data_IF_978519673932
#
_entry.id   IF_978519673932
#
_cell.length_a   1.000
_cell.length_b   1.000
_cell.length_c   1.000
_cell.angle_alpha   90.00
_cell.angle_beta   90.00
_cell.angle_gamma   90.00
#
_symmetry.space_group_name_H-M   'P 1'
#
loop_
_entity.id
_entity.type
_entity.pdbx_description
1 polymer ?
#
# COMPACT_ATOMS: atom_id res chain seq x y z
N UNK A 1 11.32 12.43 -36.08
CA UNK A 1 10.26 12.71 -37.07
C UNK A 1 9.42 12.60 -35.66
N UNK A 2 8.87 13.95 -34.82
CA UNK A 2 8.51 14.08 -33.80
C UNK A 2 6.47 13.35 -34.06
N UNK A 3 6.38 12.32 -33.19
CA UNK A 3 5.05 12.03 -33.03
C UNK A 3 4.00 13.01 -32.84
N UNK A 4 2.95 13.26 -33.95
CA UNK A 4 1.92 14.02 -32.62
C UNK A 4 1.39 13.90 -31.71
N UNK A 5 1.60 15.26 -30.48
CA UNK A 5 0.62 14.90 -29.63
C UNK A 5 -0.66 14.34 -29.76
N UNK A 6 -1.13 13.24 -29.35
CA UNK A 6 -2.37 12.81 -28.99
C UNK A 6 -3.29 13.49 -28.06
N UNK A 7 -4.07 14.60 -28.32
CA UNK A 7 -4.70 15.17 -27.56
C UNK A 7 -6.26 14.80 -27.06
N UNK A 8 -6.64 14.03 -25.75
CA UNK A 8 -7.87 13.63 -26.10
C UNK A 8 -9.10 14.70 -24.64
N UNK A 9 -9.93 15.30 -25.60
CA UNK A 9 -11.08 16.19 -24.26
C UNK A 9 -11.99 15.22 -24.35
N UNK A 10 -12.28 15.20 -22.92
CA UNK A 10 -13.60 14.80 -22.28
C UNK A 10 -14.24 15.25 -21.34
N UNK A 11 -15.71 15.05 -21.02
CA UNK A 11 -16.50 15.41 -19.47
C UNK A 11 -16.65 14.30 -19.01
N UNK A 12 -16.30 14.71 -17.67
CA UNK A 12 -16.48 13.79 -16.62
C UNK A 12 -17.42 14.00 -15.85
N UNK A 13 -18.29 12.94 -15.01
CA UNK A 13 -19.16 13.28 -14.26
C UNK A 13 -18.56 14.45 -12.88
N UNK A 14 -19.38 15.08 -12.57
CA UNK A 14 -19.00 15.74 -10.93
C UNK A 14 -18.77 14.31 -9.72
N UNK A 15 -18.62 15.28 -8.77
CA UNK A 15 -17.86 14.36 -7.47
C UNK A 15 -17.31 13.10 -7.75
N UNK A 16 -18.08 12.11 -7.03
CA UNK A 16 -16.74 10.66 -7.31
C UNK A 16 -16.82 10.02 -8.34
N UNK A 17 -18.29 10.33 -9.24
CA UNK A 17 -18.22 9.40 -10.20
C UNK A 17 -17.18 10.09 -11.11
N UNK A 18 -16.91 11.66 -11.40
CA UNK A 18 -15.76 12.03 -11.96
C UNK A 18 -14.38 11.25 -11.47
N UNK A 19 -14.42 11.12 -10.19
CA UNK A 19 -12.87 10.14 -9.75
C UNK A 19 -12.74 9.20 -9.96
N UNK A 20 -13.91 8.15 -10.06
CA UNK A 20 -14.32 6.80 -10.69
C UNK A 20 -13.63 6.68 -12.05
N UNK A 21 -14.20 7.79 -12.60
CA UNK A 21 -13.91 8.35 -14.22
C UNK A 21 -12.34 8.41 -14.70
N UNK A 22 -12.10 9.13 -13.84
CA UNK A 22 -10.53 9.35 -13.87
C UNK A 22 -9.36 8.11 -13.36
N UNK A 23 -10.13 7.64 -12.35
CA UNK A 23 -9.45 6.50 -12.02
C UNK A 23 -8.98 5.10 -13.00
N UNK A 24 -10.16 5.03 -13.96
CA UNK A 24 -10.17 4.22 -14.89
C UNK A 24 -8.90 4.60 -15.61
N UNK A 25 -9.12 5.86 -16.56
CA UNK A 25 -7.74 6.22 -17.09
C UNK A 25 -6.85 6.28 -16.84
N UNK A 26 -6.54 6.80 -15.24
CA UNK A 26 -4.78 6.63 -14.85
C UNK A 26 -4.72 5.33 -15.06
N UNK A 27 -5.59 4.11 -14.40
CA UNK A 27 -5.07 2.54 -14.96
C UNK A 27 -5.24 1.84 -16.71
N UNK A 28 -5.25 2.73 -17.34
CA UNK A 28 -4.92 2.57 -18.50
C UNK A 28 -4.06 3.30 -19.01
N UNK A 29 -3.85 4.44 -18.26
CA UNK A 29 -2.42 4.79 -19.13
C UNK A 29 -1.07 4.02 -18.29
N UNK A 30 -1.30 3.45 -16.67
CA UNK A 30 -0.26 3.08 -16.31
C UNK A 30 -0.27 1.53 -17.49
N UNK A 31 -1.34 0.66 -17.43
CA UNK A 31 -1.26 -0.86 -18.32
C UNK A 31 -0.30 -0.06 -19.86
N UNK A 32 -1.02 1.20 -20.01
CA UNK A 32 0.06 1.12 -21.58
C UNK A 32 1.68 1.74 -20.95
N UNK A 33 1.81 2.52 -20.24
CA UNK A 33 3.28 2.90 -20.07
C UNK A 33 3.88 1.55 -19.93
N UNK A 34 3.38 0.84 -19.19
CA UNK A 34 3.87 -0.51 -18.79
C UNK A 34 4.51 -1.51 -20.46
N UNK A 35 3.69 -1.45 -21.45
CA UNK A 35 3.93 -2.17 -22.42
C UNK A 35 4.83 -1.17 -23.31
N UNK A 36 5.42 0.45 -23.04
CA UNK A 36 6.01 1.50 -24.04
C UNK A 36 7.32 0.79 -23.81
N UNK A 37 8.14 0.16 -24.75
CA UNK A 37 9.97 0.04 -24.76
C UNK A 37 10.61 1.12 -23.98
N UNK A 38 10.03 2.78 -25.09
CA UNK A 38 10.59 3.56 -24.10
C UNK A 38 10.73 4.01 -22.54
N UNK A 39 9.86 3.43 -21.91
CA UNK A 39 9.39 3.70 -21.20
C UNK A 39 9.95 2.65 -20.16
N UNK A 40 10.02 1.40 -20.29
CA UNK A 40 11.09 0.10 -19.77
C UNK A 40 12.05 0.54 -20.15
N UNK A 41 12.86 0.87 -21.61
CA UNK A 41 13.97 1.38 -21.42
C UNK A 41 15.00 2.19 -20.69
N UNK A 42 14.12 3.31 -20.51
CA UNK A 42 14.51 4.52 -19.43
C UNK A 42 14.49 3.88 -17.93
N UNK A 43 13.31 3.10 -17.36
CA UNK A 43 13.34 2.61 -16.54
C UNK A 43 14.86 1.51 -16.39
N UNK A 44 15.46 0.65 -17.30
CA UNK A 44 16.39 0.14 -17.47
C UNK A 44 17.70 0.61 -16.94
N UNK A 45 17.69 2.06 -18.24
CA UNK A 45 18.91 2.60 -17.77
C UNK A 45 19.06 3.13 -16.43
N UNK A 46 18.09 3.64 -16.08
CA UNK A 46 18.20 4.14 -14.68
C UNK A 46 18.82 3.49 -13.62
N UNK A 47 18.82 2.01 -13.70
CA UNK A 47 18.95 1.14 -12.70
C UNK A 47 20.49 0.89 -12.99
N UNK A 48 20.75 0.81 -14.70
CA UNK A 48 22.04 0.82 -14.84
C UNK A 48 23.13 2.08 -14.61
N UNK A 49 22.56 2.97 -14.70
CA UNK A 49 23.14 4.29 -14.21
C UNK A 49 23.11 4.34 -12.42
N UNK A 50 22.58 4.00 -12.16
CA UNK A 50 22.35 3.39 -10.32
C UNK A 50 23.22 2.62 -10.09
N UNK A 51 24.12 1.73 -10.69
CA UNK A 51 24.57 0.68 -10.71
C UNK A 51 24.29 -0.67 -9.65
N UNK A 52 22.37 -0.67 -9.86
CA UNK A 52 21.85 -1.69 -9.06
C UNK A 52 22.16 -2.82 -9.35
N UNK A 53 22.37 -4.29 -8.44
CA UNK A 53 22.37 -5.19 -8.41
C UNK A 53 21.66 -6.03 -9.26
N UNK A 54 22.05 -6.81 -9.95
CA UNK A 54 20.57 -7.68 -10.60
C UNK A 54 20.22 -8.76 -9.56
N UNK A 55 18.78 -8.66 -9.73
CA UNK A 55 17.37 -9.20 -8.80
C UNK A 55 17.56 -8.44 -7.29
N UNK A 56 18.50 -6.93 -6.92
CA UNK A 56 18.01 -6.13 -6.29
C UNK A 56 16.56 -5.45 -6.46
N UNK A 57 16.01 -6.24 -6.26
CA UNK A 57 14.29 -5.77 -6.46
C UNK A 57 13.61 -4.95 -5.68
N UNK A 58 14.64 -4.99 -4.50
CA UNK A 58 13.82 -3.31 -3.45
C UNK A 58 14.77 -2.37 -3.91
N UNK A 59 16.13 -2.91 -4.58
CA UNK A 59 16.88 -1.47 -4.97
C UNK A 59 16.15 -0.93 -6.25
N UNK A 60 15.44 -1.72 -6.86
CA UNK A 60 15.36 -1.51 -8.22
C UNK A 60 14.11 -0.41 -7.78
N UNK A 61 13.05 -0.58 -7.37
CA UNK A 61 11.77 -0.04 -6.82
C UNK A 61 12.69 1.20 -6.44
N UNK A 62 13.13 1.33 -5.68
CA UNK A 62 13.76 2.33 -4.50
C UNK A 62 14.44 3.14 -5.63
N UNK A 63 15.25 2.99 -6.40
CA UNK A 63 15.86 3.97 -7.25
C UNK A 63 14.55 4.37 -8.31
N UNK A 64 13.78 4.06 -9.06
CA UNK A 64 12.75 4.56 -9.93
C UNK A 64 11.77 5.00 -9.02
N UNK A 65 11.41 5.15 -7.79
CA UNK A 65 10.65 6.01 -6.80
C UNK A 65 11.48 7.61 -6.68
N UNK A 66 12.75 7.30 -6.12
CA UNK A 66 13.61 8.34 -6.19
C UNK A 66 14.09 9.35 -7.00
N UNK A 67 14.15 8.41 -8.28
CA UNK A 67 14.38 9.12 -9.55
C UNK A 67 13.08 10.12 -10.18
N UNK A 68 12.04 9.59 -9.89
CA UNK A 68 10.72 10.02 -10.46
C UNK A 68 10.48 11.46 -9.30
N UNK A 69 10.54 11.15 -8.06
CA UNK A 69 10.69 12.43 -7.41
C UNK A 69 12.02 13.24 -6.91
N UNK A 70 12.68 12.89 -8.05
CA UNK A 70 13.90 14.21 -8.03
C UNK A 70 14.10 14.59 -9.51
N UNK A 71 13.24 14.00 -10.38
CA UNK A 71 13.56 14.54 -11.66
C UNK A 71 11.82 15.00 -12.20
N UNK A 72 10.78 15.20 -11.34
CA UNK A 72 9.68 15.04 -12.04
C UNK A 72 9.11 16.58 -11.13
N UNK A 73 8.94 17.73 -12.02
CA UNK A 73 8.38 18.83 -10.93
C UNK A 73 7.34 18.46 -10.76
N UNK A 74 6.69 18.98 -9.39
CA UNK A 74 5.02 19.01 -9.44
C UNK A 74 4.77 20.41 -9.57
N UNK A 75 3.51 20.03 -10.47
CA UNK A 75 2.81 21.35 -10.85
C UNK A 75 1.00 20.42 -11.60
N UNK A 76 0.50 22.21 -10.90
CA UNK A 76 -0.79 22.06 -10.70
C UNK A 76 -1.58 22.00 -12.13
N UNK A 77 -2.23 20.64 -12.70
CA UNK A 77 -3.18 20.95 -13.57
C UNK A 77 -3.55 22.35 -13.95
N UNK A 78 -3.53 22.60 -15.15
CA UNK A 78 -4.28 23.03 -16.19
C UNK A 78 -5.79 24.36 -15.31
N UNK A 79 -5.88 25.63 -15.54
CA UNK A 79 -6.45 26.44 -14.62
C UNK A 79 -8.38 25.82 -15.22
N UNK A 80 -8.60 25.24 -14.09
CA UNK A 80 -9.88 24.03 -13.84
C UNK A 80 -10.51 23.07 -15.39
N UNK A 81 -9.12 22.52 -15.17
CA UNK A 81 -8.76 21.53 -16.28
C UNK A 81 -8.44 20.23 -15.75
N UNK A 82 -8.55 18.75 -15.19
CA UNK A 82 -7.71 17.59 -15.14
C UNK A 82 -7.14 17.28 -16.09
N UNK A 83 -6.15 17.38 -16.10
CA UNK A 83 -5.20 16.62 -17.58
C UNK A 83 -3.85 15.58 -17.34
N UNK A 84 -4.42 14.62 -17.80
CA UNK A 84 -3.23 13.43 -17.53
C UNK A 84 -2.49 12.96 -18.29
N UNK A 85 -1.15 12.83 -18.19
CA UNK A 85 0.01 12.73 -18.97
C UNK A 85 0.30 11.11 -19.36
N UNK A 86 0.44 10.42 -20.35
CA UNK A 86 0.81 8.97 -20.57
C UNK A 86 2.67 9.13 -19.66
N UNK A 87 2.73 7.88 -19.52
CA UNK A 87 4.15 7.50 -19.04
C UNK A 87 5.39 8.52 -20.15
N UNK A 88 5.22 8.15 -21.24
CA UNK A 88 6.06 8.49 -22.21
C UNK A 88 5.94 10.29 -22.25
N UNK A 89 4.72 10.84 -22.41
CA UNK A 89 4.68 12.01 -22.04
C UNK A 89 5.38 13.22 -21.09
N UNK A 90 5.55 12.00 -19.67
CA UNK A 90 6.10 12.44 -18.33
C UNK A 90 7.48 12.43 -18.35
N UNK A 91 8.05 11.70 -19.57
CA UNK A 91 9.38 11.51 -19.27
C UNK A 91 10.48 12.52 -20.04
N UNK A 92 9.64 12.87 -21.33
CA UNK A 92 9.63 14.03 -21.82
C UNK A 92 9.26 15.53 -21.22
N UNK A 93 8.31 15.46 -20.47
CA UNK A 93 7.91 17.01 -19.74
C UNK A 93 8.63 17.31 -18.60
N UNK A 94 8.68 16.32 -18.04
CA UNK A 94 9.44 16.21 -16.44
C UNK A 94 8.36 17.16 -15.79
N UNK A 95 7.43 17.41 -15.83
CA UNK A 95 6.83 18.48 -14.80
C UNK A 95 5.03 17.86 -15.02
N UNK A 96 4.47 17.52 -13.98
CA UNK A 96 3.15 17.01 -13.64
C UNK A 96 2.59 16.73 -11.61
N UNK A 97 1.29 16.53 -11.81
CA UNK A 97 0.83 16.84 -10.57
C UNK A 97 1.01 15.14 -10.04
N UNK A 98 -0.04 14.25 -8.75
CA UNK A 98 0.26 13.56 -8.25
C UNK A 98 -0.49 12.10 -9.09
N UNK A 99 -1.46 12.81 -9.70
CA UNK A 99 -1.57 11.46 -10.59
C UNK A 99 -0.62 11.01 -11.70
N UNK A 100 -0.05 12.23 -12.25
CA UNK A 100 0.94 12.06 -13.40
C UNK A 100 2.52 11.56 -12.81
N UNK A 101 2.48 11.55 -11.46
CA UNK A 101 3.83 11.04 -11.30
C UNK A 101 3.35 9.56 -10.64
N UNK A 102 2.15 9.18 -10.51
CA UNK A 102 1.79 8.22 -10.14
C UNK A 102 1.69 7.60 -11.22
N UNK A 103 1.41 7.87 -12.19
CA UNK A 103 0.63 7.12 -13.64
C UNK A 103 2.74 6.49 -14.01
N UNK A 104 3.50 7.30 -14.33
CA UNK A 104 4.53 7.19 -14.86
C UNK A 104 5.29 6.33 -13.90
N UNK A 105 5.82 6.47 -12.28
CA UNK A 105 5.69 5.36 -11.43
C UNK A 105 5.36 4.13 -11.46
N UNK A 106 4.51 4.07 -11.62
CA UNK A 106 3.42 2.91 -11.59
C UNK A 106 3.65 2.26 -12.99
N UNK A 107 3.77 3.03 -14.22
CA UNK A 107 4.07 2.57 -15.85
C UNK A 107 5.74 2.04 -16.01
N UNK A 108 6.93 2.97 -14.72
CA UNK A 108 8.08 2.38 -15.04
C UNK A 108 8.24 1.09 -14.07
N UNK A 109 7.39 0.95 -12.98
CA UNK A 109 7.50 -0.69 -12.28
C UNK A 109 6.98 -1.49 -12.66
N UNK A 110 5.64 -1.32 -13.37
CA UNK A 110 5.14 -2.70 -14.12
C UNK A 110 6.09 -3.09 -15.19
N UNK A 111 6.64 -2.09 -15.83
CA UNK A 111 7.59 -2.36 -17.17
C UNK A 111 8.40 -3.42 -16.60
N UNK A 112 8.93 -3.36 -15.56
CA UNK A 112 9.67 -4.39 -15.12
C UNK A 112 9.84 -4.90 -14.29
N UNK A 113 8.56 -5.25 -14.10
CA UNK A 113 7.86 -6.59 -13.30
C UNK A 113 7.51 -6.46 -11.99
N UNK A 114 7.55 -5.40 -11.47
CA UNK A 114 7.23 -4.78 -10.32
C UNK A 114 5.43 -4.37 -10.03
N UNK A 115 4.53 -5.73 -9.51
CA UNK A 115 3.23 -5.18 -9.39
C UNK A 115 2.63 -4.16 -8.34
N UNK A 116 1.83 -2.98 -9.01
CA UNK A 116 1.10 -1.76 -8.25
C UNK A 116 -0.29 -1.78 -8.36
N UNK A 117 -0.58 -1.07 -7.27
CA UNK A 117 -1.66 -0.54 -7.03
C UNK A 117 -2.28 0.86 -7.03
N UNK A 118 -3.39 1.54 -7.04
CA UNK A 118 -3.00 3.06 -6.68
C UNK A 118 -4.25 3.10 -5.05
N UNK A 119 -3.36 4.24 -4.47
CA UNK A 119 -4.18 4.65 -3.22
C UNK A 119 -4.62 6.48 -3.77
N UNK A 120 -5.93 6.13 -3.32
CA UNK A 120 -6.77 7.32 -3.29
C UNK A 120 -6.90 7.96 -1.78
N UNK A 121 -6.45 9.30 -1.16
CA UNK A 121 -6.99 9.74 0.02
C UNK A 121 -7.62 11.46 0.11
N UNK A 122 -8.50 11.36 1.32
CA UNK A 122 -9.31 12.05 1.28
C UNK A 122 -9.20 12.79 3.19
N UNK A 123 -9.14 14.33 2.66
CA UNK A 123 -9.04 14.87 4.34
C UNK A 123 -10.15 14.87 5.26
N UNK A 124 -11.34 14.47 4.93
CA UNK A 124 -12.05 14.30 5.95
C UNK A 124 -13.14 13.17 6.01
N UNK A 125 -13.38 12.54 6.84
CA UNK A 125 -13.20 11.63 7.83
C UNK A 125 -15.87 11.41 7.03
N UNK A 126 -16.17 12.80 7.56
CA UNK A 126 -17.47 12.88 6.77
C UNK A 126 -17.98 13.32 4.93
N UNK A 127 -17.00 13.12 4.71
CA UNK A 127 -16.95 13.27 3.09
C UNK A 127 -15.89 11.92 2.45
N UNK A 128 -16.75 11.00 2.87
CA UNK A 128 -15.64 9.39 2.33
C UNK A 128 -15.69 9.52 0.68
N UNK A 129 -16.35 10.21 -0.02
CA UNK A 129 -16.26 9.96 -1.05
C UNK A 129 -15.46 11.38 -1.99
N UNK A 130 -14.38 12.50 -0.99
CA UNK A 130 -14.13 13.36 -1.54
C UNK A 130 -12.62 13.25 -1.37
N UNK A 131 -12.03 12.85 -2.50
CA UNK A 131 -10.84 12.83 -2.65
C UNK A 131 -9.82 13.83 -2.92
N UNK A 132 -8.06 13.88 -2.37
CA UNK A 132 -8.00 15.09 -2.81
C UNK A 132 -6.21 14.99 -3.44
N UNK A 133 -5.91 13.41 -2.93
CA UNK A 133 -4.46 13.19 -3.40
C UNK A 133 -4.54 11.77 -3.55
N UNK A 134 -3.57 11.02 -4.95
CA UNK A 134 -3.00 9.84 -5.17
C UNK A 134 -2.34 9.53 -5.27
N UNK A 135 -1.59 8.42 -4.89
CA UNK A 135 -0.14 7.93 -4.70
C UNK A 135 -0.57 6.43 -4.97
N UNK A 136 0.84 5.71 -5.44
CA UNK A 136 0.79 4.16 -5.30
C UNK A 136 1.77 3.23 -4.60
N UNK A 137 0.91 1.76 -3.98
CA UNK A 137 1.71 0.92 -3.46
C UNK A 137 2.72 -0.25 -4.27
N UNK A 138 3.77 -0.49 -4.21
CA UNK A 138 4.25 -1.57 -4.95
C UNK A 138 4.23 -3.07 -3.96
N UNK A 139 4.29 -3.72 -4.67
CA UNK A 139 3.94 -5.18 -4.04
C UNK A 139 5.40 -5.58 -3.78
N UNK A 140 6.33 -6.23 -3.07
CA UNK A 140 7.31 -6.64 -2.84
C UNK A 140 7.77 -7.48 -1.36
N UNK A 141 7.89 -8.68 -1.47
CA UNK A 141 8.23 -10.00 -0.52
C UNK A 141 6.56 -9.39 0.66
N UNK A 142 5.62 -9.96 0.13
CA UNK A 142 4.33 -9.80 0.74
C UNK A 142 3.72 -8.90 1.13
N UNK A 143 4.51 -7.34 1.14
CA UNK A 143 4.27 -6.19 1.58
C UNK A 143 3.81 -5.19 0.41
N UNK A 144 2.62 -4.31 0.36
CA UNK A 144 2.61 -4.00 0.08
C UNK A 144 3.24 -2.36 0.91
N UNK A 145 4.74 -1.56 -0.26
CA UNK A 145 5.50 -0.40 0.08
C UNK A 145 4.56 0.68 -0.55
N UNK A 146 4.36 2.03 0.21
CA UNK A 146 3.54 3.52 -0.39
C UNK A 146 5.00 4.04 -0.88
N UNK A 147 4.81 4.16 -2.09
CA UNK A 147 5.33 5.33 -3.03
C UNK A 147 4.35 6.55 -3.40
N UNK A 148 4.91 7.44 -2.56
CA UNK A 148 3.93 8.74 -2.52
C UNK A 148 5.41 9.73 -3.35
N UNK A 149 5.71 10.00 -4.58
CA UNK A 149 7.00 10.85 -5.10
C UNK A 149 6.80 12.32 -5.42
N UNK A 150 5.28 12.71 -4.79
CA UNK A 150 5.39 14.35 -4.96
C UNK A 150 5.69 14.63 -3.48
N UNK A 151 6.07 13.94 -2.69
CA UNK A 151 6.66 14.19 -1.19
C UNK A 151 7.60 14.44 -1.09
N UNK A 152 8.81 14.74 -0.45
CA UNK A 152 10.07 14.74 -0.09
C UNK A 152 10.68 13.59 1.29
N UNK A 153 9.89 12.31 1.03
CA UNK A 153 9.70 11.33 1.77
C UNK A 153 10.17 10.12 1.57
N UNK A 154 10.99 9.41 2.09
CA UNK A 154 11.73 8.29 1.93
C UNK A 154 10.36 7.19 1.21
N UNK A 155 10.73 6.25 0.50
CA UNK A 155 9.93 4.96 0.00
C UNK A 155 9.51 4.48 1.31
N UNK A 156 8.16 3.98 1.40
CA UNK A 156 7.57 3.56 2.71
C UNK A 156 7.05 4.52 3.64
N UNK A 157 7.06 5.75 3.29
CA UNK A 157 6.12 6.93 3.86
C UNK A 157 5.27 6.67 2.95
N UNK A 158 3.66 7.29 3.86
CA UNK A 158 2.47 7.48 3.48
C UNK A 158 1.88 8.69 4.23
N UNK A 159 0.71 9.40 3.50
CA UNK A 159 0.15 10.85 3.97
C UNK A 159 -0.96 9.97 5.42
N UNK A 160 -0.71 10.69 6.58
CA UNK A 160 -1.91 10.35 7.50
C UNK A 160 -2.92 10.97 7.22
N UNK A 161 -4.07 10.17 7.28
CA UNK A 161 -5.39 10.84 6.69
C UNK A 161 -6.78 9.78 7.28
N UNK A 162 -7.93 10.29 7.24
CA UNK A 162 -8.69 9.81 7.64
C UNK A 162 -9.36 8.75 6.38
N UNK A 163 -9.65 9.32 5.19
CA UNK A 163 -10.14 8.32 4.46
C UNK A 163 -9.12 7.74 3.58
N UNK A 164 -8.69 6.87 3.32
CA UNK A 164 -7.79 5.81 2.35
C UNK A 164 -8.86 4.92 1.78
N UNK A 165 -8.75 4.41 0.12
CA UNK A 165 -9.24 3.59 -0.57
C UNK A 165 -8.23 3.50 -1.48
N UNK A 166 -8.44 1.66 -1.12
CA UNK A 166 -7.27 1.45 -2.43
C UNK A 166 -8.48 0.36 -3.85
N UNK A 167 -7.05 0.90 -4.94
CA UNK A 167 -7.56 0.40 -6.00
C UNK A 167 -6.62 -0.46 -6.70
N UNK A 168 -6.99 -1.87 -6.84
CA UNK A 168 -6.38 -2.35 -7.42
C UNK A 168 -6.25 -2.24 -8.83
N UNK A 169 -5.01 -2.93 -9.67
CA UNK A 169 -5.11 -3.17 -10.98
C UNK A 169 -5.32 -4.21 -11.26
N UNK A 170 -6.05 -4.52 -11.97
CA UNK A 170 -7.02 -6.07 -12.62
C UNK A 170 -5.51 -6.42 -13.47
N UNK A 171 -5.39 -7.55 -12.78
CA UNK A 171 -4.06 -8.87 -13.47
C UNK A 171 -4.88 -9.51 -14.04
N UNK A 172 -4.49 -10.94 -14.90
CA UNK A 172 -4.92 -12.03 -15.21
C UNK A 172 -4.94 -12.88 -14.28
N UNK A 173 -5.56 -13.67 -14.11
CA UNK A 173 -5.15 -14.63 -12.97
C UNK A 173 -4.09 -15.70 -12.97
N UNK A 174 -3.90 -15.81 -14.23
CA UNK A 174 -2.46 -16.77 -14.93
C UNK A 174 -1.15 -16.41 -14.53
N UNK A 175 -0.99 -15.60 -14.48
CA UNK A 175 0.05 -14.43 -14.47
C UNK A 175 0.53 -14.50 -12.48
N UNK A 176 -0.46 -14.30 -12.09
CA UNK A 176 -0.15 -14.11 -10.66
C UNK A 176 0.35 -15.28 -9.80
N UNK A 177 -0.06 -16.26 -10.57
CA UNK A 177 -0.02 -17.51 -9.47
C UNK A 177 1.39 -17.99 -10.06
N UNK A 178 2.27 -17.76 -11.19
CA UNK A 178 3.15 -17.65 -11.88
C UNK A 178 4.67 -16.66 -11.11
N UNK A 179 3.97 -15.30 -11.06
CA UNK A 179 4.81 -14.23 -10.39
C UNK A 179 5.03 -14.63 -8.73
N UNK A 180 4.07 -15.16 -8.06
CA UNK A 180 4.29 -15.33 -6.70
C UNK A 180 5.16 -16.73 -6.42
N UNK A 181 5.09 -18.24 -7.35
CA UNK A 181 6.36 -18.85 -7.36
C UNK A 181 7.33 -18.30 -7.62
N UNK A 182 7.77 -16.81 -8.48
CA UNK A 182 8.88 -16.87 -9.25
C UNK A 182 9.69 -16.06 -7.85
N UNK A 183 8.47 -15.22 -7.25
CA UNK A 183 9.12 -14.21 -5.94
C UNK A 183 9.03 -15.22 -4.67
N UNK A 184 8.47 -16.04 -4.52
CA UNK A 184 8.86 -17.04 -3.35
C UNK A 184 7.67 -16.76 -2.26
N UNK A 185 6.25 -16.96 -2.79
CA UNK A 185 5.24 -16.49 -2.25
C UNK A 185 4.72 -18.07 -1.73
N UNK A 186 4.46 -18.65 -0.75
CA UNK A 186 3.49 -19.52 -0.31
C UNK A 186 2.25 -18.49 -0.20
N UNK A 187 1.30 -19.36 -0.60
CA UNK A 187 -0.18 -18.97 -1.11
C UNK A 187 -0.57 -18.19 0.34
N UNK A 188 -0.81 -16.91 -0.30
CA UNK A 188 -2.06 -16.30 0.83
C UNK A 188 -2.82 -17.25 1.71
N UNK A 189 -2.84 -17.39 2.69
CA UNK A 189 -3.36 -18.06 3.86
C UNK A 189 -5.28 -17.19 3.61
N UNK A 190 -6.21 -17.53 3.05
CA UNK A 190 -7.10 -17.81 2.85
C UNK A 190 -7.83 -17.87 4.38
N UNK A 191 -8.17 -17.21 4.95
CA UNK A 191 -8.50 -17.39 5.93
C UNK A 191 -10.16 -17.68 6.43
N UNK A 192 -10.42 -19.50 6.14
CA UNK A 192 -12.08 -19.90 6.03
C UNK A 192 -12.82 -19.42 6.63
N UNK A 193 -13.88 -19.04 6.20
CA UNK A 193 -14.98 -18.61 6.48
C UNK A 193 -15.46 -19.25 7.52
N UNK A 194 -15.75 -20.45 8.01
CA UNK A 194 -15.92 -21.29 8.96
C UNK A 194 -14.72 -20.53 10.33
N UNK A 195 -14.00 -20.34 9.98
CA UNK A 195 -12.40 -20.47 11.40
C UNK A 195 -13.09 -18.60 11.90
N UNK A 196 -13.20 -17.60 10.65
CA UNK A 196 -13.92 -16.38 11.13
C UNK A 196 -15.14 -16.25 12.03
N UNK A 197 -15.85 -17.39 11.22
CA UNK A 197 -16.96 -17.46 12.31
C UNK A 197 -16.95 -17.84 13.42
N UNK A 198 -16.22 -18.72 14.04
CA UNK A 198 -15.68 -19.62 15.30
C UNK A 198 -15.22 -18.71 16.22
N UNK A 199 -13.91 -17.57 15.70
CA UNK A 199 -13.52 -16.65 16.22
C UNK A 199 -14.63 -15.72 16.78
N UNK A 200 -15.60 -15.24 15.85
CA UNK A 200 -16.99 -13.87 16.19
C UNK A 200 -17.60 -15.21 17.31
N UNK A 201 -17.79 -16.14 17.42
CA UNK A 201 -18.57 -16.79 18.08
C UNK A 201 -17.64 -16.41 19.35
N UNK A 202 -16.58 -17.54 19.54
CA UNK A 202 -16.00 -17.51 21.02
C UNK A 202 -15.93 -15.88 21.44
N UNK A 203 -16.17 -15.15 20.73
CA UNK A 203 -15.82 -13.21 21.19
C UNK A 203 -16.97 -13.56 22.25
N UNK A 204 -17.98 -13.70 21.67
CA UNK A 204 -19.65 -13.10 21.89
C UNK A 204 -20.72 -14.01 21.97
N UNK A 205 -21.00 -14.88 21.20
CA UNK A 205 -21.87 -15.82 20.53
C UNK A 205 -21.70 -16.74 21.53
N UNK A 206 -23.16 -17.65 21.85
CA UNK A 206 -23.04 -18.89 22.44
C UNK A 206 -22.70 -19.68 20.95
N UNK A 207 -21.92 -20.93 21.94
CA UNK A 207 -21.55 -22.18 21.19
C UNK A 207 -22.03 -23.49 21.63
N UNK A 208 -22.69 -24.06 21.23
CA UNK A 208 -23.11 -25.53 21.50
C UNK A 208 -22.35 -26.63 21.79
N UNK A 209 -22.49 -27.28 22.90
CA UNK A 209 -21.42 -28.61 23.41
C UNK A 209 -21.29 -29.15 21.83
N UNK A 210 -20.20 -29.85 21.05
CA UNK A 210 -20.21 -30.78 19.82
C UNK A 210 -20.04 -29.65 18.41
N UNK A 211 -19.98 -28.43 18.65
CA UNK A 211 -20.15 -27.37 17.48
C UNK A 211 -18.78 -28.00 16.26
N UNK A 212 -19.43 -27.93 15.09
CA UNK A 212 -18.89 -27.97 13.74
C UNK A 212 -17.55 -27.47 13.46
N UNK A 213 -17.67 -26.36 14.27
CA UNK A 213 -16.54 -24.83 13.60
C UNK A 213 -15.15 -25.46 14.80
N UNK A 214 -15.79 -25.83 16.00
CA UNK A 214 -14.61 -26.22 16.77
C UNK A 214 -14.06 -27.59 16.53
N UNK A 215 -14.86 -29.04 15.87
CA UNK A 215 -13.70 -30.03 15.53
C UNK A 215 -13.29 -29.55 14.14
N UNK A 216 -13.89 -28.75 13.21
CA UNK A 216 -12.67 -28.77 11.97
C UNK A 216 -11.47 -27.37 12.51
N UNK A 217 -11.20 -26.80 13.28
CA UNK A 217 -10.54 -26.19 13.96
C UNK A 217 -9.63 -27.33 14.58
N UNK A 218 -10.20 -28.35 15.71
CA UNK A 218 -9.30 -29.43 16.17
C UNK A 218 -8.45 -30.24 14.40
N UNK A 219 -9.28 -30.33 13.80
CA UNK A 219 -8.60 -31.64 13.06
C UNK A 219 -7.52 -31.15 11.80
N UNK A 220 -7.65 -29.34 11.91
CA UNK A 220 -6.46 -28.73 11.36
C UNK A 220 -5.26 -28.56 12.02
N UNK A 221 -5.60 -28.43 13.41
CA UNK A 221 -4.27 -28.10 14.22
C UNK A 221 -3.59 -29.65 14.51
N UNK A 222 -4.85 -30.83 14.03
CA UNK A 222 -4.36 -32.70 14.09
C UNK A 222 -3.42 -32.82 13.18
N UNK A 223 -3.54 -32.21 11.72
CA UNK A 223 -3.32 -32.35 10.71
C UNK A 223 -1.89 -32.04 10.20
N UNK A 224 -1.56 -30.27 11.46
CA UNK A 224 -0.51 -30.02 11.40
C UNK A 224 0.11 -30.44 12.36
N UNK A 225 0.12 -31.37 13.10
CA UNK A 225 0.60 -31.70 14.52
C UNK A 225 0.82 -30.55 15.84
N UNK A 226 -0.07 -29.32 15.92
CA UNK A 226 0.33 -28.17 16.69
C UNK A 226 -0.74 -28.76 17.56
N UNK A 227 -1.36 -29.65 17.60
CA UNK A 227 -2.49 -30.11 19.13
C UNK A 227 -1.09 -30.31 20.34
N UNK A 228 0.04 -30.95 20.16
CA UNK A 228 0.74 -31.32 21.31
C UNK A 228 1.97 -29.73 21.80
N UNK A 229 2.29 -29.35 20.77
CA UNK A 229 3.01 -28.17 20.74
C UNK A 229 2.59 -26.96 21.80
N UNK A 230 0.99 -26.98 21.19
CA UNK A 230 -0.18 -25.54 22.02
C UNK A 230 -1.26 -26.01 22.70
N UNK A 231 -0.51 -26.53 24.29
CA UNK A 231 -1.79 -27.26 25.15
C UNK A 231 -3.02 -26.60 25.68
N UNK A 232 -2.39 -25.01 25.49
CA UNK A 232 -3.61 -24.11 26.13
C UNK A 232 -4.95 -24.21 24.97
N UNK A 233 -4.08 -24.55 23.79
CA UNK A 233 -5.13 -24.06 22.44
C UNK A 233 -6.09 -25.39 22.84
N UNK A 234 -5.63 -26.38 22.71
CA UNK A 234 -5.97 -27.86 23.46
C UNK A 234 -7.30 -28.01 24.10
N UNK A 235 -6.46 -27.33 25.25
CA UNK A 235 -8.01 -27.40 26.64
C UNK A 235 -8.53 -26.81 26.40
N UNK A 236 -8.32 -24.87 25.58
CA UNK A 236 -9.74 -24.17 25.45
C UNK A 236 -10.65 -25.04 24.67
N UNK A 237 -10.23 -25.71 23.59
CA UNK A 237 -11.23 -26.42 21.95
C UNK A 237 -11.97 -27.16 23.17
N UNK A 238 -11.16 -28.55 23.60
CA UNK A 238 -11.87 -29.24 24.60
C UNK A 238 -12.99 -29.21 25.56
N UNK A 239 -12.91 -28.14 25.96
CA UNK A 239 -13.51 -27.35 26.92
C UNK A 239 -14.70 -27.14 26.10
N UNK A 240 -14.56 -25.94 25.05
CA UNK A 240 -15.88 -25.35 24.38
C UNK A 240 -16.19 -26.74 23.52
N UNK A 241 -15.93 -28.19 23.30
CA UNK A 241 -16.51 -28.97 22.81
C UNK A 241 -17.27 -30.06 23.88
N UNK A 242 -16.90 -30.16 24.75
CA UNK A 242 -17.66 -30.70 26.01
C UNK A 242 -18.59 -29.88 26.63
N UNK A 243 -18.45 -28.82 27.30
CA UNK A 243 -19.42 -27.67 28.21
C UNK A 243 -20.40 -26.74 27.21
N UNK A 244 -19.87 -26.45 25.67
CA UNK A 244 -20.06 -25.56 24.78
C UNK A 244 -19.53 -23.85 25.41
N UNK A 245 -20.19 -22.79 25.02
CA UNK A 245 -19.95 -21.41 25.99
C UNK A 245 -21.33 -20.68 25.54
N UNK A 246 -21.84 -20.38 26.84
CA UNK A 246 -22.83 -19.17 27.04
C UNK A 246 -22.63 -18.09 26.44
N UNK A 247 -23.83 -17.18 25.34
CA UNK A 247 -23.34 -15.88 24.92
C UNK A 247 -23.03 -15.09 26.19
N UNK A 248 -21.91 -14.69 26.55
CA UNK A 248 -21.10 -13.97 27.26
C UNK A 248 -19.75 -13.35 26.60
N UNK A 249 -19.71 -11.99 26.49
CA UNK A 249 -18.56 -11.48 26.10
C UNK A 249 -17.15 -12.26 26.67
N UNK A 250 -15.82 -12.47 25.93
CA UNK A 250 -14.65 -13.35 26.31
C UNK A 250 -13.61 -12.79 25.53
N UNK A 251 -13.23 -10.98 25.55
CA UNK A 251 -11.82 -10.85 24.36
C UNK A 251 -11.02 -11.07 25.00
N UNK A 252 -10.65 -11.28 25.67
CA UNK A 252 -8.89 -11.96 26.39
C UNK A 252 -9.08 -13.02 25.48
N UNK A 253 -9.48 -14.01 25.90
CA UNK A 253 -9.53 -15.59 25.95
C UNK A 253 -10.09 -14.97 23.76
N UNK A 254 -10.87 -14.71 23.30
CA UNK A 254 -10.61 -14.37 21.70
C UNK A 254 -9.26 -13.80 21.37
N UNK A 255 -8.71 -12.59 21.89
CA UNK A 255 -7.55 -12.37 21.59
C UNK A 255 -6.42 -13.29 21.84
N UNK A 256 -6.13 -13.90 23.04
CA UNK A 256 -4.94 -15.13 22.92
C UNK A 256 -4.74 -15.71 22.20
N UNK A 257 -6.59 -16.78 21.86
CA UNK A 257 -6.27 -17.54 20.64
C UNK A 257 -6.21 -17.35 19.31
N UNK A 258 -6.43 -15.94 18.82
CA UNK A 258 -6.36 -15.32 17.47
C UNK A 258 -4.63 -15.21 17.41
N UNK A 259 -4.29 -14.70 18.60
CA UNK A 259 -2.79 -14.68 19.06
C UNK A 259 -1.61 -15.84 19.01
N UNK A 260 -2.24 -16.80 19.27
CA UNK A 260 -1.63 -18.03 19.01
C UNK A 260 -1.91 -18.89 17.60
N UNK A 261 -3.17 -18.46 16.94
CA UNK A 261 -3.10 -19.23 15.52
C UNK A 261 -2.70 -18.48 14.74
N UNK A 262 -2.27 -17.29 14.55
CA UNK A 262 -1.08 -16.24 14.15
C UNK A 262 -0.02 -17.15 14.09
N UNK A 263 0.72 -17.29 15.31
CA UNK A 263 1.71 -18.18 15.50
C UNK A 263 2.16 -19.24 14.36
N UNK A 264 1.00 -20.13 14.59
CA UNK A 264 0.95 -21.28 14.00
C UNK A 264 1.12 -21.23 12.33
N UNK A 265 0.43 -20.03 11.59
CA UNK A 265 0.17 -19.85 10.85
C UNK A 265 -1.17 -20.52 9.94
N UNK A 266 -2.12 -20.22 10.74
CA UNK A 266 -3.90 -20.33 10.44
C UNK A 266 -4.50 -19.09 10.64
N UNK A 267 -3.77 -18.10 10.96
CA UNK A 267 -4.03 -16.45 10.48
C UNK A 267 -2.51 -15.64 9.74
N UNK A 268 -2.94 -14.95 8.94
CA UNK A 268 -2.28 -13.67 8.50
C UNK A 268 -1.44 -13.09 10.09
N UNK A 269 -0.46 -12.62 9.67
CA UNK A 269 0.25 -11.90 10.67
C UNK A 269 -0.81 -10.82 10.92
N UNK A 270 -0.33 -10.08 12.70
CA UNK A 270 -1.20 -8.80 12.64
C UNK A 270 -0.44 -7.98 11.88
N UNK A 271 -1.44 -7.33 10.31
CA UNK A 271 -0.99 -5.99 10.03
C UNK A 271 -1.11 -5.55 10.76
N UNK A 272 0.24 -4.24 11.04
CA UNK A 272 0.24 -3.14 11.73
C UNK A 272 -0.99 -2.21 11.09
N UNK A 273 -2.00 -2.21 11.56
CA UNK A 273 -2.51 -0.93 12.08
C UNK A 273 -1.78 -0.11 12.99
N UNK A 274 -2.17 1.28 12.78
CA UNK A 274 -1.12 2.46 13.15
C UNK A 274 -0.45 1.90 15.07
N UNK A 275 0.68 1.91 15.07
CA UNK A 275 0.99 1.71 15.89
C UNK A 275 1.49 3.00 16.16
N UNK A 276 1.02 3.63 17.37
CA UNK A 276 1.83 4.94 18.18
C UNK A 276 3.10 4.96 18.27
N UNK A 277 4.00 5.86 17.41
CA UNK A 277 5.57 5.96 17.83
C UNK A 277 5.53 6.96 18.60
N UNK A 278 5.32 7.27 20.46
CA UNK A 278 6.05 8.13 20.47
C UNK A 278 7.52 8.51 19.91
N UNK A 279 8.10 9.43 19.32
CA UNK A 279 9.37 9.89 19.29
C UNK A 279 9.79 10.20 20.84
N UNK A 280 11.38 9.69 20.99
CA UNK A 280 12.10 10.29 22.23
C UNK A 280 12.57 11.04 21.54
N UNK A 281 12.65 12.42 22.27
CA UNK A 281 13.11 13.73 22.06
C UNK A 281 14.77 13.52 21.30
N UNK A 282 15.25 14.07 20.17
CA UNK A 282 16.49 14.24 19.82
C UNK A 282 17.23 14.87 20.39
N UNK A 283 17.98 15.44 20.48
CA UNK A 283 19.19 16.70 21.54
C UNK A 283 18.85 17.92 20.42
N UNK A 284 18.58 18.92 21.24
CA UNK A 284 18.78 20.37 20.45
C UNK A 284 19.81 21.09 19.69
N UNK A 285 20.15 20.64 18.02
CA UNK A 285 21.52 21.06 17.51
C UNK A 285 20.98 22.90 17.43
N UNK A 286 21.97 23.75 18.27
CA UNK A 286 21.87 25.05 17.99
C UNK A 286 22.34 25.38 16.69
N UNK A 287 21.19 26.05 15.91
CA UNK A 287 21.64 26.94 14.76
C UNK A 287 22.70 28.34 14.99
N UNK A 288 23.57 28.81 14.04
CA UNK A 288 24.66 29.24 14.11
C UNK A 288 23.97 30.47 13.78
N UNK A 289 24.33 32.11 15.01
CA UNK A 289 23.44 33.15 14.19
C UNK A 289 23.87 33.95 13.24
N UNK A 290 23.41 34.41 12.25
CA UNK A 290 23.88 35.15 11.25
C UNK A 290 24.45 37.01 11.97
N UNK A 291 25.30 37.76 12.34
CA UNK A 291 26.30 38.96 12.20
C UNK A 291 25.14 39.77 10.65
N UNK A 292 24.76 40.55 11.37
CA UNK A 292 24.01 41.54 10.35
C UNK A 292 25.02 42.82 10.63
N UNK A 293 25.33 43.48 9.37
CA UNK A 293 26.24 45.03 10.03
C UNK A 293 25.28 46.16 10.21
N UNK A 294 25.49 46.64 11.14
CA UNK A 294 24.67 47.84 11.71
C UNK A 294 24.64 49.10 11.00
N UNK A 295 24.21 49.84 10.29
CA UNK A 295 24.39 51.23 10.28
C UNK A 295 24.47 52.32 11.16
N UNK A 296 25.52 53.30 11.00
CA UNK A 296 25.56 54.78 11.98
C UNK A 296 24.17 55.21 11.72
N UNK A 297 23.61 55.25 13.01
CA UNK A 297 22.73 57.06 13.01
C UNK A 297 23.40 58.36 12.78
N UNK A 298 23.46 59.05 11.74
CA UNK A 298 23.11 59.98 11.60
C UNK A 298 22.96 61.36 12.97
N UNK A 299 23.75 61.63 13.67
CA UNK A 299 23.69 62.89 14.71
C UNK A 299 23.07 64.06 13.63
N UNK A 300 21.72 64.68 14.10
CA UNK A 300 21.11 66.15 13.72
C UNK A 300 21.43 66.98 14.32
N UNK A 301 22.08 68.05 14.59
CA UNK A 301 21.92 69.08 14.97
C UNK A 301 20.62 69.28 15.31
#
# INVERSE_FOLDING_TARGET
MDRPLNITLQQIPSGYQGTVRTLKHIIDLVKQGAKDFHVRQTAIDILLQRGIRAKDYLGEVKALFEWVQQNIRYTKDTFRVEVLHSARRMLELRAGDCDDMSILLGAMLESIGHPVRLVIIGPDPLKQDLFTHIYLEVFHKGCWISLDATMPYPMGWAPKTFVKKIIAMERRPSMMSADMDLHGFGAELEVPTWLRSLIRAIRSEAIRPKDERVRSLWNELRKRQQLSTHPWIKEVLQRIWTKGLAARPRPLTTEKLVTRLRQIGLLPPRGTGPAAHHPRRPPMVMRPVRVVPVRPVRAHR
#
